data_IF_043993408315
#
_entry.id   IF_043993408315
#
_cell.length_a   1.000
_cell.length_b   1.000
_cell.length_c   1.000
_cell.angle_alpha   90.00
_cell.angle_beta   90.00
_cell.angle_gamma   90.00
#
_symmetry.space_group_name_H-M   'P 1'
#
loop_
_entity.id
_entity.type
_entity.pdbx_description
1 polymer ?
#
# COMPACT_ATOMS: atom_id res chain seq x y z
N UNK A 1 -73.08 -28.21 -8.59
CA UNK A 1 -73.14 -26.55 -8.57
C UNK A 1 -71.25 -26.36 -8.69
N UNK A 2 -71.01 -25.77 -9.41
CA UNK A 2 -69.16 -25.04 -9.74
C UNK A 2 -69.19 -23.95 -9.42
N UNK A 3 -68.00 -24.10 -8.36
CA UNK A 3 -67.51 -22.93 -8.28
C UNK A 3 -66.44 -22.49 -8.93
N UNK A 4 -66.82 -20.80 -9.15
CA UNK A 4 -65.28 -20.32 -10.58
C UNK A 4 -64.79 -19.30 -9.11
N UNK A 5 -63.26 -19.91 -9.21
CA UNK A 5 -62.50 -18.90 -8.34
C UNK A 5 -61.87 -18.27 -9.18
N UNK A 6 -62.33 -16.84 -8.97
CA UNK A 6 -61.07 -15.66 -9.57
C UNK A 6 -60.13 -15.51 -9.13
N UNK A 7 -59.00 -15.82 -10.14
CA UNK A 7 -57.62 -15.25 -10.25
C UNK A 7 -57.63 -14.45 -10.07
N UNK A 8 -57.30 -12.81 -8.90
CA UNK A 8 -56.59 -11.38 -9.25
C UNK A 8 -54.90 -11.79 -9.51
N UNK A 9 -54.31 -11.46 -10.69
CA UNK A 9 -53.56 -11.18 -10.85
C UNK A 9 -52.88 -9.59 -10.43
N UNK A 10 -52.02 -9.61 -9.42
CA UNK A 10 -51.67 -8.39 -8.79
C UNK A 10 -50.15 -7.93 -9.82
N UNK A 11 -50.09 -7.11 -10.73
CA UNK A 11 -48.63 -7.01 -11.56
C UNK A 11 -47.90 -5.32 -10.57
N UNK A 12 -47.35 -6.16 -9.75
CA UNK A 12 -46.37 -5.58 -9.55
C UNK A 12 -45.49 -4.98 -10.46
N UNK A 13 -45.92 -3.51 -10.21
CA UNK A 13 -44.60 -2.55 -10.80
C UNK A 13 -43.35 -2.43 -10.69
N UNK A 14 -42.18 -2.62 -10.91
CA UNK A 14 -41.01 -2.43 -10.43
C UNK A 14 -40.47 -1.07 -10.75
N UNK A 15 -40.57 0.42 -10.18
CA UNK A 15 -39.83 1.33 -10.31
C UNK A 15 -38.63 1.30 -10.19
N UNK A 16 -37.24 1.22 -11.29
CA UNK A 16 -36.34 0.95 -10.72
C UNK A 16 -36.15 2.52 -11.30
N UNK A 17 -35.70 2.76 -9.67
CA UNK A 17 -35.17 4.50 -9.73
C UNK A 17 -33.80 4.68 -9.97
N UNK A 18 -33.48 5.53 -11.21
CA UNK A 18 -32.02 5.41 -11.62
C UNK A 18 -30.73 6.14 -10.84
N UNK A 19 -29.98 5.55 -10.06
CA UNK A 19 -29.46 6.19 -9.36
C UNK A 19 -28.04 7.14 -9.63
N UNK A 20 -28.52 8.32 -9.87
CA UNK A 20 -28.09 9.69 -9.52
C UNK A 20 -26.43 9.53 -8.94
N UNK A 21 -25.60 8.61 -9.32
CA UNK A 21 -24.29 8.80 -8.90
C UNK A 21 -23.77 10.03 -9.12
N UNK A 22 -23.43 11.02 -7.73
CA UNK A 22 -22.87 12.57 -8.54
C UNK A 22 -21.81 12.70 -9.01
N UNK A 23 -21.95 13.48 -10.37
CA UNK A 23 -20.69 13.30 -11.32
C UNK A 23 -18.89 13.75 -10.48
N UNK A 24 -19.22 14.21 -9.29
CA UNK A 24 -18.09 14.27 -8.34
C UNK A 24 -16.95 12.72 -8.27
N UNK A 25 -17.99 11.59 -7.67
CA UNK A 25 -17.98 10.10 -7.49
C UNK A 25 -17.36 10.00 -8.95
N UNK A 26 -17.77 10.34 -10.07
CA UNK A 26 -17.19 9.53 -11.70
C UNK A 26 -15.92 10.45 -11.78
N UNK A 27 -15.88 11.71 -11.23
CA UNK A 27 -14.49 12.41 -11.68
C UNK A 27 -13.20 12.18 -11.07
N UNK A 28 -13.77 12.10 -9.37
CA UNK A 28 -12.28 11.28 -8.59
C UNK A 28 -12.04 9.68 -9.14
N UNK A 29 -13.23 9.18 -9.46
CA UNK A 29 -12.91 7.95 -10.12
C UNK A 29 -11.92 7.70 -11.60
N UNK A 30 -12.38 8.44 -12.52
CA UNK A 30 -11.56 8.71 -13.45
C UNK A 30 -10.16 9.24 -13.56
N UNK A 31 -10.40 9.63 -12.55
CA UNK A 31 -9.05 10.41 -12.22
C UNK A 31 -7.67 9.57 -11.58
N UNK A 32 -8.35 8.90 -10.78
CA UNK A 32 -7.68 7.59 -10.02
C UNK A 32 -7.39 6.32 -10.82
N UNK A 33 -8.43 5.83 -11.90
CA UNK A 33 -8.00 5.14 -12.87
C UNK A 33 -7.06 5.59 -13.94
N UNK A 34 -6.98 6.77 -14.87
CA UNK A 34 -5.96 7.53 -15.08
C UNK A 34 -4.21 7.72 -14.35
N UNK A 35 -4.09 8.06 -12.85
CA UNK A 35 -2.78 7.75 -12.65
C UNK A 35 -2.05 6.15 -12.06
N UNK A 36 -2.86 5.69 -12.58
CA UNK A 36 -3.19 3.82 -11.97
C UNK A 36 -2.16 3.35 -13.55
N UNK A 37 -3.01 3.54 -14.60
CA UNK A 37 -2.53 3.13 -15.84
C UNK A 37 -0.82 4.70 -16.52
N UNK A 38 -0.67 5.28 -15.50
CA UNK A 38 0.29 6.83 -15.94
C UNK A 38 1.49 5.59 -15.12
N UNK A 39 1.10 5.22 -13.86
CA UNK A 39 2.21 3.92 -12.95
C UNK A 39 2.78 3.04 -14.00
N UNK A 40 1.95 2.14 -14.86
CA UNK A 40 2.51 0.95 -15.33
C UNK A 40 3.28 1.61 -16.59
N UNK A 41 3.25 2.75 -16.75
CA UNK A 41 4.06 2.91 -17.82
C UNK A 41 5.08 4.13 -18.11
N UNK A 42 5.44 4.11 -17.08
CA UNK A 42 6.82 5.35 -16.81
C UNK A 42 7.84 4.02 -16.57
N UNK A 43 8.80 4.25 -17.54
CA UNK A 43 10.15 3.49 -17.52
C UNK A 43 10.91 4.14 -16.29
N UNK A 44 12.27 2.84 -15.85
CA UNK A 44 12.57 3.32 -14.48
C UNK A 44 13.98 4.47 -15.19
N UNK A 45 13.69 5.07 -16.17
CA UNK A 45 15.05 5.34 -16.39
C UNK A 45 15.20 6.89 -16.83
N UNK A 46 15.86 7.44 -15.99
CA UNK A 46 16.51 8.97 -16.03
C UNK A 46 16.29 9.52 -14.58
N UNK A 47 17.30 9.91 -14.28
CA UNK A 47 17.69 11.05 -13.17
C UNK A 47 16.83 12.08 -13.19
N UNK A 48 15.73 12.53 -13.32
CA UNK A 48 14.81 13.55 -13.63
C UNK A 48 14.07 13.52 -12.03
N UNK A 49 14.17 12.97 -11.61
CA UNK A 49 13.19 12.49 -10.09
C UNK A 49 13.05 13.58 -8.92
N UNK A 50 13.98 14.65 -8.98
CA UNK A 50 13.86 15.11 -7.95
C UNK A 50 13.82 16.48 -7.38
N UNK A 51 12.66 16.90 -8.33
CA UNK A 51 12.22 18.30 -7.76
C UNK A 51 11.17 18.04 -6.03
N UNK A 52 11.26 19.01 -5.47
CA UNK A 52 10.48 19.16 -3.42
C UNK A 52 9.34 18.51 -4.10
N UNK A 53 8.69 18.20 -2.82
CA UNK A 53 7.42 17.85 -3.09
C UNK A 53 6.81 19.00 -3.01
N UNK A 54 5.66 19.39 -3.73
CA UNK A 54 5.06 20.69 -3.48
C UNK A 54 3.51 20.66 -2.65
N UNK A 55 3.23 19.42 -2.38
CA UNK A 55 2.20 19.63 -1.66
C UNK A 55 1.94 17.72 -0.99
N UNK A 56 2.49 17.78 0.03
CA UNK A 56 2.95 16.59 0.96
C UNK A 56 1.39 15.79 1.27
N UNK A 57 0.47 16.31 1.28
CA UNK A 57 -0.90 16.05 1.71
C UNK A 57 -1.58 15.04 0.30
N UNK A 58 -0.87 15.56 -0.65
CA UNK A 58 -0.91 14.87 -2.30
C UNK A 58 0.05 13.61 -2.78
N UNK A 59 1.32 13.54 -1.51
CA UNK A 59 1.85 12.73 -1.46
C UNK A 59 1.32 11.50 -1.63
N UNK A 60 1.64 9.91 -1.56
CA UNK A 60 1.54 8.30 -1.45
C UNK A 60 2.31 7.45 -1.52
N UNK A 61 2.54 6.51 -1.13
CA UNK A 61 3.97 5.37 -0.86
C UNK A 61 3.06 4.46 -1.40
N UNK A 62 4.10 4.31 -3.09
CA UNK A 62 3.74 3.30 -4.09
C UNK A 62 5.17 2.47 -3.27
N UNK A 63 4.41 0.90 -3.29
CA UNK A 63 5.74 -0.18 -3.00
C UNK A 63 5.75 -1.29 -4.52
N UNK A 64 6.66 -1.34 -5.07
CA UNK A 64 6.79 -2.29 -6.18
C UNK A 64 7.91 -3.39 -5.47
N UNK A 65 7.36 -4.82 -5.44
CA UNK A 65 7.65 -6.03 -4.70
C UNK A 65 9.38 -6.39 -5.86
N UNK A 66 8.56 -6.16 -7.37
CA UNK A 66 8.86 -6.61 -8.38
C UNK A 66 10.50 -6.30 -8.13
N UNK A 67 10.90 -4.67 -8.13
CA UNK A 67 12.04 -4.21 -8.03
C UNK A 67 12.23 -3.50 -6.98
N UNK A 68 12.28 -4.05 -5.30
CA UNK A 68 12.30 -3.69 -4.45
C UNK A 68 12.18 -2.38 -4.25
N UNK A 69 11.79 -1.29 -4.34
CA UNK A 69 11.76 0.01 -4.22
C UNK A 69 10.29 0.30 -3.63
N UNK A 70 10.44 1.24 -2.64
CA UNK A 70 9.24 2.17 -2.25
C UNK A 70 9.70 3.89 -2.63
N UNK A 71 8.55 4.27 -3.71
CA UNK A 71 8.64 5.26 -4.06
C UNK A 71 7.57 6.00 -3.31
N UNK A 72 8.45 7.97 -3.18
CA UNK A 72 7.47 8.63 -2.77
C UNK A 72 6.64 9.14 -3.75
N UNK A 73 5.16 8.94 -4.47
CA UNK A 73 4.37 9.87 -5.51
C UNK A 73 3.69 10.65 -5.13
N UNK A 74 3.63 12.02 -5.73
CA UNK A 74 2.80 13.04 -5.16
C UNK A 74 2.27 13.52 -6.50
N UNK A 75 0.41 13.41 -6.65
CA UNK A 75 -0.35 13.90 -7.38
C UNK A 75 -0.55 15.04 -7.45
N UNK A 76 -0.18 15.51 -9.17
CA UNK A 76 -0.05 17.16 -9.55
C UNK A 76 -0.90 17.21 -10.40
N UNK A 77 -1.95 18.22 -10.60
CA UNK A 77 -2.65 18.37 -11.36
C UNK A 77 -3.26 16.96 -12.66
N UNK A 78 -3.47 16.39 -11.62
CA UNK A 78 -3.66 14.83 -11.87
C UNK A 78 -3.12 13.58 -12.73
N UNK A 79 -1.84 14.52 -12.95
CA UNK A 79 -0.43 13.28 -12.77
C UNK A 79 0.40 12.72 -11.89
N UNK A 80 0.49 11.47 -11.77
CA UNK A 80 1.49 11.13 -10.40
C UNK A 80 2.93 10.77 -10.56
N UNK A 81 3.39 11.88 -9.99
CA UNK A 81 4.94 12.32 -10.06
C UNK A 81 5.78 11.54 -9.32
N UNK A 82 7.06 10.42 -9.70
CA UNK A 82 7.62 9.93 -8.36
C UNK A 82 8.19 11.15 -7.86
N UNK A 83 8.73 11.27 -6.46
CA UNK A 83 9.40 12.55 -5.91
C UNK A 83 10.54 11.79 -4.91
N UNK A 84 10.68 10.71 -4.66
CA UNK A 84 11.92 9.99 -4.32
C UNK A 84 11.56 9.02 -4.46
N UNK A 85 12.83 7.57 -4.41
CA UNK A 85 12.72 6.31 -3.87
C UNK A 85 13.92 5.78 -2.94
N UNK A 86 13.16 4.57 -2.39
CA UNK A 86 14.36 3.68 -1.48
C UNK A 86 14.29 2.16 -1.59
N UNK A 87 15.48 2.19 -1.65
CA UNK A 87 15.58 0.42 -1.72
C UNK A 87 14.77 -0.15 -0.77
N UNK A 88 13.98 -1.17 -0.54
CA UNK A 88 13.53 -2.13 0.34
C UNK A 88 13.62 -4.01 0.39
N UNK A 89 13.43 -4.04 1.39
CA UNK A 89 13.45 -5.54 1.69
C UNK A 89 11.82 -5.73 1.85
N UNK A 90 11.00 -7.08 1.67
CA UNK A 90 10.08 -7.15 1.41
C UNK A 90 9.68 -8.90 2.20
N UNK A 91 8.65 -9.43 2.19
CA UNK A 91 8.04 -10.58 2.65
C UNK A 91 8.93 -11.80 1.96
N UNK A 92 9.92 -12.39 2.46
CA UNK A 92 10.73 -13.54 2.02
C UNK A 92 9.96 -14.49 0.83
N UNK A 93 8.67 -14.59 0.30
CA UNK A 93 8.10 -15.18 -0.25
C UNK A 93 7.71 -14.35 -0.73
N UNK A 94 7.29 -14.90 -2.06
CA UNK A 94 6.35 -13.64 -3.98
C UNK A 94 4.94 -14.32 -3.16
N UNK A 95 4.27 -13.61 -3.87
CA UNK A 95 2.61 -13.13 -3.95
C UNK A 95 2.14 -12.92 -2.61
N UNK A 96 0.67 -12.66 -3.11
CA UNK A 96 -0.66 -12.07 -1.94
C UNK A 96 -0.43 -12.92 -0.91
N UNK A 97 -0.45 -12.27 0.30
CA UNK A 97 -0.49 -12.95 1.87
C UNK A 97 -1.71 -13.02 2.18
N UNK A 98 -1.79 -14.54 2.59
CA UNK A 98 -2.93 -15.49 2.76
C UNK A 98 -3.48 -15.77 4.42
N UNK A 99 -2.30 -15.77 5.12
CA UNK A 99 -2.70 -15.97 6.34
C UNK A 99 -1.40 -15.41 7.11
N UNK A 100 -1.24 -15.25 8.93
CA UNK A 100 0.25 -14.97 9.32
C UNK A 100 1.33 -16.35 9.61
N UNK A 101 2.24 -15.83 9.59
CA UNK A 101 3.52 -16.62 9.58
C UNK A 101 4.11 -16.96 7.59
N UNK A 102 3.00 -16.70 6.48
CA UNK A 102 3.34 -17.26 5.69
C UNK A 102 4.60 -16.31 4.60
N UNK A 103 5.14 -15.67 5.40
CA UNK A 103 6.73 -14.53 4.92
C UNK A 103 6.23 -13.85 3.83
N UNK A 104 4.77 -13.74 3.74
CA UNK A 104 4.25 -12.85 2.18
C UNK A 104 4.05 -11.05 2.90
N UNK A 105 4.53 -10.51 1.62
CA UNK A 105 4.03 -8.79 2.11
C UNK A 105 2.47 -9.00 1.55
N UNK A 106 1.66 -8.35 2.26
CA UNK A 106 0.17 -8.16 1.42
C UNK A 106 0.34 -7.00 0.15
N UNK A 107 -0.89 -7.27 -0.42
CA UNK A 107 -0.97 -6.07 -2.20
C UNK A 107 -2.18 -5.70 -1.51
N UNK A 108 -2.53 -4.31 -2.48
CA UNK A 108 -3.50 -3.64 -2.64
C UNK A 108 -3.07 -2.91 -4.01
N UNK A 109 -4.62 -2.19 -4.35
CA UNK A 109 -4.54 -1.73 -5.38
C UNK A 109 -4.75 0.09 -4.57
N UNK A 110 -4.84 0.65 -5.92
CA UNK A 110 -4.73 2.18 -5.87
C UNK A 110 -6.18 2.64 -5.64
N UNK A 111 -7.37 1.77 -6.14
CA UNK A 111 -8.81 1.99 -5.24
C UNK A 111 -8.94 1.59 -3.96
N UNK A 112 -7.88 0.42 -3.49
CA UNK A 112 -8.16 0.13 -2.23
C UNK A 112 -7.01 -0.02 -1.47
N UNK A 113 -6.31 0.99 -1.59
CA UNK A 113 -5.17 1.50 -0.57
C UNK A 113 -4.76 1.09 0.41
N UNK A 114 -3.67 0.52 1.40
CA UNK A 114 -3.79 0.75 2.85
C UNK A 114 -3.31 2.34 2.83
N UNK A 115 -3.30 2.03 4.62
CA UNK A 115 -3.13 3.69 4.90
C UNK A 115 -2.10 3.77 6.66
N UNK A 116 -1.20 4.30 6.40
CA UNK A 116 -0.74 4.70 7.59
C UNK A 116 -1.45 4.93 8.74
N UNK A 117 -1.37 4.13 9.82
CA UNK A 117 -2.37 4.34 10.87
C UNK A 117 -1.83 4.89 12.19
N UNK A 118 -0.87 4.45 12.55
CA UNK A 118 0.30 5.02 13.22
C UNK A 118 2.05 5.22 12.86
N UNK A 119 2.62 6.24 13.76
CA UNK A 119 3.99 6.21 13.57
C UNK A 119 4.69 6.40 14.73
N UNK A 120 5.21 5.05 15.22
CA UNK A 120 5.97 5.13 16.45
C UNK A 120 7.05 5.27 16.17
N UNK A 121 8.03 5.37 17.53
CA UNK A 121 9.42 4.88 18.11
C UNK A 121 9.48 3.44 18.44
N UNK A 122 10.72 2.87 17.74
CA UNK A 122 10.66 1.75 17.50
C UNK A 122 11.93 1.22 18.04
N UNK A 123 12.74 2.23 18.46
CA UNK A 123 14.25 1.79 19.03
C UNK A 123 14.84 0.81 19.45
N UNK A 124 13.98 0.87 20.38
CA UNK A 124 13.49 0.02 21.59
C UNK A 124 13.21 -1.37 21.39
N UNK A 125 12.47 -1.82 19.87
CA UNK A 125 11.81 -2.70 19.75
C UNK A 125 12.84 -4.21 19.46
N UNK A 126 12.30 -5.28 20.22
CA UNK A 126 13.39 -6.69 19.83
C UNK A 126 12.03 -7.36 18.98
N UNK A 127 13.01 -8.33 18.72
CA UNK A 127 11.98 -9.54 17.53
C UNK A 127 13.09 -10.40 17.18
N UNK A 128 12.63 -11.42 17.70
CA UNK A 128 13.36 -12.94 17.36
C UNK A 128 12.61 -13.63 16.30
N UNK A 129 13.72 -13.48 15.04
CA UNK A 129 13.21 -14.05 13.93
C UNK A 129 13.42 -15.65 13.76
N UNK A 130 13.99 -16.27 15.21
CA UNK A 130 13.77 -18.07 15.10
C UNK A 130 15.08 -18.47 14.43
N UNK A 131 16.08 -17.72 14.19
CA UNK A 131 17.46 -18.08 13.41
C UNK A 131 18.76 -18.08 14.14
N UNK A 132 18.83 -18.12 15.21
CA UNK A 132 19.61 -18.70 16.54
C UNK A 132 20.08 -17.43 16.48
N UNK A 133 19.74 -16.09 16.36
CA UNK A 133 20.81 -14.76 17.05
C UNK A 133 19.70 -14.69 18.40
N UNK A 134 18.67 -15.03 19.02
CA UNK A 134 17.69 -14.82 19.43
C UNK A 134 17.10 -13.02 19.54
N UNK A 135 16.51 -12.87 20.42
CA UNK A 135 16.14 -11.24 20.84
C UNK A 135 17.12 -10.03 19.94
N UNK A 136 16.98 -9.63 18.72
CA UNK A 136 17.97 -8.33 18.43
C UNK A 136 16.76 -7.40 18.65
N UNK A 137 17.47 -5.94 18.15
CA UNK A 137 16.93 -4.69 17.46
C UNK A 137 16.83 -4.74 16.00
N UNK A 138 15.17 -4.66 15.71
CA UNK A 138 15.20 -5.05 14.23
C UNK A 138 14.49 -4.36 13.15
N UNK A 139 14.01 -2.91 14.13
CA UNK A 139 13.00 -2.30 13.73
C UNK A 139 13.19 -1.11 13.25
N UNK A 140 14.40 -0.52 13.42
CA UNK A 140 15.16 1.14 13.06
C UNK A 140 14.40 2.10 14.31
N UNK A 141 14.04 3.09 13.93
CA UNK A 141 13.86 4.30 14.72
C UNK A 141 12.62 4.33 14.81
N UNK A 142 11.66 4.25 13.43
CA UNK A 142 10.83 4.11 13.44
C UNK A 142 9.50 2.46 12.75
N UNK A 143 8.11 2.55 13.27
CA UNK A 143 7.25 1.79 12.89
C UNK A 143 5.69 2.65 12.59
N UNK A 144 6.14 2.65 11.04
CA UNK A 144 4.45 3.05 10.77
C UNK A 144 3.86 1.64 10.21
N UNK A 145 2.81 2.05 11.66
CA UNK A 145 1.86 0.85 10.98
C UNK A 145 0.57 0.96 10.00
N UNK A 146 0.36 -0.03 9.44
CA UNK A 146 -0.03 -0.16 7.96
C UNK A 146 -1.36 -0.87 8.72
N UNK A 147 -2.80 -0.02 7.76
CA UNK A 147 -4.16 -0.96 8.34
C UNK A 147 -4.40 -1.24 6.78
N UNK A 148 -4.07 -3.45 7.08
CA UNK A 148 -4.33 -4.10 6.17
C UNK A 148 -5.27 -4.95 6.56
N UNK A 149 -6.66 -4.90 6.10
CA UNK A 149 -7.81 -5.49 6.05
C UNK A 149 -7.01 -7.21 6.26
N UNK A 150 -7.85 -7.87 7.46
CA UNK A 150 -7.27 -8.97 7.42
C UNK A 150 -6.44 -9.77 8.42
N UNK A 151 -5.21 -8.84 7.82
CA UNK A 151 -3.64 -8.91 9.07
C UNK A 151 -3.41 -7.77 9.81
N UNK A 152 -2.86 -8.37 10.71
CA UNK A 152 -2.12 -7.06 11.84
C UNK A 152 -0.90 -7.36 12.07
N UNK A 153 0.06 -6.33 12.06
CA UNK A 153 1.11 -6.30 12.44
C UNK A 153 2.43 -5.87 11.20
N UNK A 154 1.63 -5.49 10.03
CA UNK A 154 2.30 -5.59 9.10
C UNK A 154 2.84 -3.17 8.91
N UNK A 155 3.39 -2.97 8.61
CA UNK A 155 4.47 -2.05 8.83
C UNK A 155 5.47 -1.54 8.00
N UNK A 156 6.10 -0.66 7.50
CA UNK A 156 7.22 0.03 7.35
C UNK A 156 8.04 0.07 8.52
N UNK A 157 9.20 0.23 8.33
CA UNK A 157 10.01 0.10 9.10
C UNK A 157 11.63 -0.28 8.72
N UNK A 158 12.60 0.01 9.97
CA UNK A 158 14.16 0.11 9.82
C UNK A 158 14.58 -1.19 9.93
N UNK A 159 16.08 -1.31 9.84
CA UNK A 159 16.67 -2.69 9.34
C UNK A 159 17.76 -2.87 10.46
N UNK A 160 17.53 -2.32 11.41
CA UNK A 160 18.79 -2.53 12.74
C UNK A 160 19.15 -4.25 12.74
N UNK A 161 20.22 -4.48 12.77
CA UNK A 161 21.41 -5.45 12.91
C UNK A 161 20.53 -6.67 11.23
N UNK A 162 19.51 -6.01 10.55
CA UNK A 162 19.26 -6.71 9.14
C UNK A 162 19.30 -6.04 7.88
N UNK A 163 20.07 -4.84 7.84
CA UNK A 163 20.42 -3.86 6.97
C UNK A 163 21.31 -4.98 5.60
N UNK A 164 22.02 -5.67 5.70
CA UNK A 164 22.06 -6.63 4.43
C UNK A 164 21.01 -7.37 3.66
N UNK A 165 20.12 -7.15 4.31
CA UNK A 165 18.64 -7.49 3.66
C UNK A 165 17.94 -6.67 2.64
N UNK A 166 18.11 -5.54 2.47
CA UNK A 166 17.31 -4.54 1.75
C UNK A 166 18.78 -3.67 0.88
N UNK A 167 18.46 -4.45 -0.52
CA UNK A 167 16.98 -4.56 -0.80
C UNK A 167 17.12 -5.92 -1.12
N UNK A 168 16.00 -6.48 -1.15
CA UNK A 168 15.87 -7.94 -1.34
C UNK A 168 14.30 -8.32 -0.66
N UNK A 169 14.37 -9.92 -0.36
CA UNK A 169 12.95 -10.11 0.55
C UNK A 169 13.95 -11.01 1.37
N UNK A 170 13.34 -11.15 2.61
CA UNK A 170 14.04 -11.64 4.02
C UNK A 170 12.87 -11.04 5.06
N UNK A 171 11.70 -10.27 5.04
CA UNK A 171 10.72 -10.15 6.26
C UNK A 171 9.80 -11.37 6.13
N UNK A 172 8.78 -11.25 7.28
CA UNK A 172 8.30 -11.79 7.97
C UNK A 172 6.58 -11.35 6.95
N UNK A 173 6.55 -10.06 6.03
CA UNK A 173 5.83 -9.83 4.98
C UNK A 173 5.75 -8.00 5.65
N UNK A 174 6.67 -7.54 6.72
CA UNK A 174 6.51 -6.13 6.57
C UNK A 174 7.75 -5.26 5.71
N UNK A 175 7.32 -4.27 5.47
CA UNK A 175 8.85 -3.62 4.63
C UNK A 175 9.26 -2.87 5.44
N UNK A 176 11.22 -3.78 4.65
CA UNK A 176 11.93 -2.60 5.90
C UNK A 176 12.51 -1.69 4.54
N UNK A 177 12.93 -0.68 5.12
CA UNK A 177 14.45 0.30 4.77
C UNK A 177 15.32 0.26 5.54
N UNK A 178 16.83 0.88 4.70
CA UNK A 178 17.97 1.47 5.56
C UNK A 178 17.59 2.29 6.79
N UNK A 179 17.69 2.07 7.99
CA UNK A 179 17.76 3.14 9.28
C UNK A 179 17.58 4.47 8.71
N UNK A 180 18.75 5.06 7.92
CA UNK A 180 19.03 6.23 7.40
C UNK A 180 17.70 6.43 6.28
N UNK A 181 17.21 5.46 5.32
CA UNK A 181 16.38 5.62 4.34
C UNK A 181 14.75 6.19 4.99
N UNK A 182 14.16 5.75 6.38
CA UNK A 182 13.10 5.47 6.92
C UNK A 182 13.24 6.85 7.79
N UNK A 183 14.37 7.29 8.15
CA UNK A 183 14.68 8.70 8.67
C UNK A 183 14.28 9.59 8.06
N UNK A 184 14.85 9.48 7.02
CA UNK A 184 14.24 10.41 5.46
C UNK A 184 12.95 10.30 5.57
N UNK A 185 12.35 9.36 5.00
CA UNK A 185 11.13 9.11 4.74
C UNK A 185 10.39 9.83 5.88
N UNK A 186 10.92 9.53 6.88
CA UNK A 186 9.21 9.84 7.92
C UNK A 186 9.63 11.42 8.15
N UNK A 187 11.21 11.92 8.13
CA UNK A 187 10.92 13.20 8.00
C UNK A 187 10.37 13.98 7.18
N UNK A 188 10.73 13.55 5.96
CA UNK A 188 10.63 14.39 4.73
C UNK A 188 9.27 14.30 4.47
N UNK A 189 8.94 13.25 4.28
CA UNK A 189 7.20 12.71 3.40
C UNK A 189 6.09 11.96 4.06
N UNK A 190 6.78 10.91 4.91
CA UNK A 190 5.42 10.27 5.92
C UNK A 190 4.79 10.94 6.68
N UNK A 191 3.40 10.60 6.68
CA UNK A 191 2.54 10.64 8.20
C UNK A 191 1.15 10.10 8.28
N UNK A 192 0.50 10.19 9.39
CA UNK A 192 -0.77 9.66 9.55
C UNK A 192 -1.90 9.87 8.93
N UNK A 193 -2.23 9.04 8.18
CA UNK A 193 -3.29 9.03 6.95
C UNK A 193 -2.77 8.64 5.26
N UNK A 194 -1.21 8.45 5.25
CA UNK A 194 -1.10 8.36 4.10
C UNK A 194 -1.11 7.28 3.88
N UNK A 195 -1.52 7.49 2.32
CA UNK A 195 -2.29 6.42 1.49
C UNK A 195 -0.47 5.17 0.93
N UNK A 196 -0.88 3.71 1.05
CA UNK A 196 0.00 2.78 0.36
C UNK A 196 -0.39 2.24 -0.08
N UNK A 197 0.29 2.16 -1.76
CA UNK A 197 -0.05 1.21 -2.47
C UNK A 197 1.05 0.00 -2.52
N UNK A 198 0.66 -1.00 -2.31
CA UNK A 198 1.53 -2.31 -2.61
C UNK A 198 1.66 -3.05 -4.13
N UNK A 199 1.92 -3.16 -4.68
CA UNK A 199 1.69 -4.06 -5.83
C UNK A 199 2.24 -5.38 -6.23
N UNK A 200 1.71 -5.94 -6.79
CA UNK A 200 1.30 -7.31 -7.05
C UNK A 200 3.66 -8.01 -7.09
N UNK A 201 3.30 -8.98 -7.04
CA UNK A 201 4.42 -9.58 -7.56
C UNK A 201 4.26 -9.80 -8.84
N UNK A 202 5.26 -10.07 -10.14
CA UNK A 202 4.94 -10.08 -11.18
C UNK A 202 4.60 -11.52 -11.55
N UNK A 203 3.17 -12.01 -12.14
CA UNK A 203 3.58 -13.81 -12.07
C UNK A 203 4.19 -14.26 -13.37
N UNK A 204 5.12 -15.33 -12.89
CA UNK A 204 6.25 -15.58 -13.71
C UNK A 204 5.38 -16.44 -15.09
#
# INVERSE_FOLDING_TARGET
MRKMTIIFSLLAALFVMPSCGSSEQKEKESIEMSAMDTIKTIPDDTATFYSDVVNKKNCFILISKPEYRLYVCEVVDGDTIKRMHYPVCVGLKKGQKQKKGDMKTPECTAENPFTITEIKDASKWYHDFGDGRGEILAYGNWFMRLKTPGFKGIGIHGSTNNESSVPGRGSEGCIRLRNKDLDELKAKYAFVGMRVVILADEMD
#
